data_IF_649083682217
#
_entry.id   IF_649083682217
#
_cell.length_a   1.000
_cell.length_b   1.000
_cell.length_c   1.000
_cell.angle_alpha   90.00
_cell.angle_beta   90.00
_cell.angle_gamma   90.00
#
_symmetry.space_group_name_H-M   'P 1'
#
loop_
_entity.id
_entity.type
_entity.pdbx_description
1 polymer ?
#
# COMPACT_ATOMS: atom_id res chain seq x y z
N UNK A 1 -8.34 -27.72 -10.32
CA UNK A 1 -7.83 -26.28 -10.49
C UNK A 1 -6.69 -26.28 -9.86
N UNK A 2 -5.50 -25.82 -10.48
CA UNK A 2 -4.04 -26.03 -9.86
C UNK A 2 -4.11 -24.77 -8.77
N UNK A 3 -3.49 -24.70 -7.75
CA UNK A 3 -3.59 -23.83 -6.65
C UNK A 3 -1.79 -23.45 -6.35
N UNK A 4 -2.18 -22.40 -6.73
CA UNK A 4 -0.74 -21.84 -7.01
C UNK A 4 -0.34 -20.91 -6.01
N UNK A 5 0.99 -21.23 -5.65
CA UNK A 5 1.72 -20.55 -4.42
C UNK A 5 1.91 -18.92 -5.57
N UNK A 6 1.35 -17.97 -4.48
CA UNK A 6 1.64 -16.61 -4.98
C UNK A 6 2.36 -15.13 -3.94
N UNK A 7 3.07 -14.46 -4.56
CA UNK A 7 3.95 -13.51 -4.17
C UNK A 7 3.29 -12.61 -3.72
N UNK A 8 3.27 -11.93 -2.31
CA UNK A 8 1.90 -10.65 -2.53
C UNK A 8 2.43 -9.66 -3.72
N UNK A 9 2.97 -9.73 -3.85
CA UNK A 9 3.65 -8.69 -5.32
C UNK A 9 2.79 -9.04 -6.53
N UNK A 10 2.56 -10.67 -6.63
CA UNK A 10 2.25 -11.57 -7.89
C UNK A 10 0.72 -11.45 -7.71
N UNK A 11 0.02 -11.51 -6.33
CA UNK A 11 -1.05 -11.03 -6.20
C UNK A 11 -1.88 -9.54 -6.40
N UNK A 12 -0.65 -8.48 -6.09
CA UNK A 12 -1.08 -7.02 -6.03
C UNK A 12 -1.34 -7.20 -7.67
N UNK A 13 -0.34 -7.97 -8.43
CA UNK A 13 -0.37 -7.42 -9.71
C UNK A 13 -1.53 -8.16 -10.75
N UNK A 14 -2.38 -9.20 -9.92
CA UNK A 14 -3.11 -10.13 -10.45
C UNK A 14 -4.67 -8.96 -10.06
N UNK A 15 -4.65 -8.34 -8.71
CA UNK A 15 -5.72 -7.53 -8.50
C UNK A 15 -5.44 -6.82 -9.56
N UNK A 16 -4.60 -5.96 -9.71
CA UNK A 16 -4.40 -4.77 -10.81
C UNK A 16 -5.00 -5.26 -12.32
N UNK A 17 -4.55 -6.76 -12.29
CA UNK A 17 -5.24 -7.67 -13.88
C UNK A 17 -6.77 -7.69 -13.68
N UNK A 18 -7.51 -7.92 -12.83
CA UNK A 18 -8.87 -8.34 -12.20
C UNK A 18 -9.32 -7.15 -12.33
N UNK A 19 -9.32 -5.79 -11.77
CA UNK A 19 -10.02 -4.93 -11.58
C UNK A 19 -9.55 -3.88 -13.23
N UNK A 20 -9.34 -4.37 -14.82
CA UNK A 20 -9.06 -4.39 -15.89
C UNK A 20 -8.73 -2.78 -16.06
N UNK A 21 -7.13 -2.34 -15.37
CA UNK A 21 -6.53 -1.05 -14.99
C UNK A 21 -6.27 -0.31 -16.64
N UNK A 22 -6.58 0.93 -16.79
CA UNK A 22 -6.50 1.23 -17.94
C UNK A 22 -4.90 1.92 -17.96
N UNK A 23 -4.39 2.13 -17.13
CA UNK A 23 -3.26 2.97 -16.77
C UNK A 23 -2.40 2.75 -15.91
N UNK A 24 -0.95 2.22 -15.83
CA UNK A 24 -0.30 1.84 -15.06
C UNK A 24 1.37 3.12 -15.00
N UNK A 25 1.27 3.73 -14.11
CA UNK A 25 2.43 4.80 -14.01
C UNK A 25 3.38 3.77 -13.38
N UNK A 26 4.38 3.38 -13.22
CA UNK A 26 5.17 2.57 -12.63
C UNK A 26 6.76 3.35 -12.23
N UNK A 27 7.32 3.00 -11.33
CA UNK A 27 8.72 3.38 -10.59
C UNK A 27 9.59 2.15 -10.58
N UNK A 28 10.25 1.90 -11.38
CA UNK A 28 11.12 0.20 -10.98
C UNK A 28 11.68 0.40 -9.66
N UNK A 29 11.32 -0.01 -8.73
CA UNK A 29 12.68 -0.19 -7.26
C UNK A 29 12.21 -0.97 -6.84
N UNK A 30 13.40 -1.70 -6.01
CA UNK A 30 13.28 -2.85 -5.34
C UNK A 30 12.65 -2.80 -4.11
N UNK A 31 11.63 -4.16 -3.79
CA UNK A 31 11.46 -5.27 -4.48
C UNK A 31 10.12 -5.56 -5.16
N UNK A 32 9.43 -4.34 -5.63
CA UNK A 32 8.24 -4.25 -6.46
C UNK A 32 8.38 -4.82 -7.87
N UNK A 33 9.73 -4.89 -7.73
CA UNK A 33 10.21 -5.48 -9.52
C UNK A 33 9.09 -6.51 -10.19
N UNK A 34 8.63 -7.52 -9.20
CA UNK A 34 7.84 -8.17 -9.83
C UNK A 34 6.53 -7.96 -10.28
N UNK A 35 6.35 -7.13 -9.53
CA UNK A 35 4.62 -6.50 -9.54
C UNK A 35 5.03 -5.65 -10.96
N UNK A 36 5.99 -5.29 -11.31
CA UNK A 36 5.73 -4.18 -12.31
C UNK A 36 6.37 -4.75 -13.91
N UNK A 37 7.36 -5.92 -13.63
CA UNK A 37 7.40 -7.05 -14.52
C UNK A 37 6.13 -7.81 -14.53
N UNK A 38 5.46 -8.49 -13.67
CA UNK A 38 4.27 -8.99 -14.60
C UNK A 38 3.46 -8.10 -15.20
N UNK A 39 2.93 -7.07 -14.41
CA UNK A 39 1.87 -6.06 -15.73
C UNK A 39 2.50 -5.57 -16.75
N UNK A 40 3.90 -5.41 -17.19
CA UNK A 40 4.56 -5.33 -18.27
C UNK A 40 4.32 -6.27 -19.26
N UNK A 41 4.71 -7.79 -18.88
CA UNK A 41 4.56 -9.16 -19.72
C UNK A 41 3.18 -8.97 -20.33
N UNK A 42 2.17 -8.71 -19.05
CA UNK A 42 1.09 -8.82 -19.71
C UNK A 42 0.12 -7.69 -20.66
N UNK A 43 0.96 -6.75 -20.19
CA UNK A 43 0.65 -5.53 -21.75
C UNK A 43 1.21 -5.74 -22.54
N UNK A 44 2.33 -6.24 -22.63
CA UNK A 44 2.99 -7.04 -23.87
C UNK A 44 2.62 -7.70 -24.83
N UNK A 45 1.81 -8.46 -24.16
CA UNK A 45 1.67 -9.89 -24.37
C UNK A 45 -0.29 -9.84 -24.34
N UNK A 46 -0.59 -8.82 -24.39
CA UNK A 46 -1.91 -7.91 -25.36
C UNK A 46 -3.03 -8.54 -24.22
N UNK A 47 -2.31 -9.47 -22.91
CA UNK A 47 -2.95 -9.78 -21.82
C UNK A 47 -3.92 -9.49 -20.65
N UNK A 48 -3.35 -7.93 -20.78
CA UNK A 48 -4.15 -6.69 -20.03
C UNK A 48 -3.95 -5.37 -21.19
N UNK A 49 -5.19 -4.75 -21.15
CA UNK A 49 -5.40 -3.78 -22.31
C UNK A 49 -4.76 -2.24 -21.54
N UNK A 50 -3.93 -2.09 -20.61
CA UNK A 50 -3.45 -1.14 -20.02
C UNK A 50 -2.03 -0.27 -20.82
N UNK A 51 -2.59 0.75 -20.45
CA UNK A 51 -1.23 2.01 -20.83
C UNK A 51 0.03 1.71 -19.79
N UNK A 52 0.84 0.70 -19.57
CA UNK A 52 1.93 0.90 -19.15
C UNK A 52 3.17 2.00 -19.21
N UNK A 53 3.66 2.76 -18.39
CA UNK A 53 4.75 3.74 -18.57
C UNK A 53 5.24 3.95 -17.34
N UNK A 54 6.79 3.40 -17.76
CA UNK A 54 7.90 3.80 -16.87
C UNK A 54 8.19 5.14 -16.35
N UNK A 55 8.09 5.46 -15.44
CA UNK A 55 8.71 6.95 -14.52
C UNK A 55 9.66 7.10 -13.80
N UNK A 56 10.12 8.19 -14.07
CA UNK A 56 11.81 8.90 -13.14
C UNK A 56 11.80 8.99 -11.53
N UNK A 57 10.19 9.18 -11.01
CA UNK A 57 10.59 9.16 -9.70
C UNK A 57 9.13 8.45 -9.33
N UNK A 58 9.30 8.26 -7.92
CA UNK A 58 7.69 7.94 -7.12
C UNK A 58 6.67 9.05 -6.88
N UNK A 59 7.62 10.50 -7.05
CA UNK A 59 6.52 11.70 -7.03
C UNK A 59 6.43 11.99 -8.49
N UNK A 60 6.64 11.53 -9.43
CA UNK A 60 6.08 11.68 -11.37
C UNK A 60 4.73 10.58 -11.19
N UNK A 61 5.32 9.09 -10.64
CA UNK A 61 4.95 8.26 -10.48
C UNK A 61 3.11 8.71 -9.85
N UNK A 62 3.12 9.30 -9.04
CA UNK A 62 2.24 9.77 -7.76
C UNK A 62 1.24 10.61 -8.84
N UNK A 63 1.71 11.67 -9.71
CA UNK A 63 1.57 12.53 -10.01
C UNK A 63 0.59 12.24 -11.34
N UNK A 64 0.97 11.49 -12.32
CA UNK A 64 0.89 10.82 -12.87
C UNK A 64 -0.40 9.73 -12.91
N UNK A 65 -0.25 8.95 -11.55
CA UNK A 65 -1.45 8.60 -11.19
C UNK A 65 -2.88 9.25 -10.98
N UNK A 66 -2.67 10.29 -10.41
CA UNK A 66 -3.81 10.93 -10.28
C UNK A 66 -4.49 11.93 -10.70
N UNK A 67 -3.43 12.48 -11.78
CA UNK A 67 -4.05 13.29 -13.55
C UNK A 67 -4.30 12.00 -13.79
N UNK A 68 -4.18 10.95 -14.25
CA UNK A 68 -4.77 9.93 -14.90
C UNK A 68 -6.02 9.38 -14.34
N UNK A 69 -6.36 9.18 -12.96
CA UNK A 69 -7.49 9.06 -12.09
C UNK A 69 -8.47 10.22 -12.69
N UNK A 70 -7.82 11.37 -12.30
CA UNK A 70 -8.92 12.55 -12.43
C UNK A 70 -9.32 12.33 -13.88
N UNK A 71 -8.86 12.01 -14.67
CA UNK A 71 -9.93 11.69 -16.62
C UNK A 71 -10.32 10.88 -16.18
N UNK A 72 -11.09 10.14 -15.83
CA UNK A 72 -11.47 8.83 -15.30
C UNK A 72 -11.20 7.60 -15.56
N UNK A 73 -9.69 7.41 -15.70
CA UNK A 73 -9.13 6.23 -16.26
C UNK A 73 -8.80 5.36 -15.05
N UNK A 74 -8.79 3.71 -14.93
CA UNK A 74 -8.47 3.07 -13.91
C UNK A 74 -7.16 2.91 -13.94
N UNK A 75 -6.69 3.65 -12.57
CA UNK A 75 -5.25 3.10 -12.68
C UNK A 75 -4.65 2.64 -11.51
N UNK A 76 -3.33 1.87 -11.85
CA UNK A 76 -2.80 0.99 -11.43
C UNK A 76 -1.56 1.84 -10.75
N UNK A 77 -0.72 1.58 -9.53
CA UNK A 77 0.56 2.13 -9.45
C UNK A 77 0.84 1.26 -8.00
N UNK A 78 2.56 1.16 -7.75
CA UNK A 78 3.13 0.48 -6.48
C UNK A 78 4.40 1.57 -6.24
N UNK A 79 4.69 1.33 -5.42
CA UNK A 79 6.27 1.79 -4.70
C UNK A 79 7.06 0.91 -3.58
N UNK A 80 7.89 1.29 -3.33
CA UNK A 80 8.52 0.32 -1.87
C UNK A 80 9.20 1.35 -0.98
N UNK A 81 9.39 1.84 -1.26
CA UNK A 81 9.71 3.86 -0.21
C UNK A 81 8.53 3.42 1.05
N UNK A 82 9.30 4.89 1.72
CA UNK A 82 8.20 4.77 3.10
C UNK A 82 7.27 4.90 3.05
N UNK A 83 6.37 4.73 1.65
CA UNK A 83 4.86 5.13 1.47
C UNK A 83 4.73 4.11 0.26
N UNK A 84 4.46 3.04 0.08
CA UNK A 84 3.59 1.90 -0.58
C UNK A 84 3.34 0.92 -0.05
N UNK A 85 2.63 -0.16 0.18
CA UNK A 85 1.36 -0.37 0.19
C UNK A 85 0.30 -1.78 -0.61
N UNK A 86 1.48 -3.08 -0.02
CA UNK A 86 0.71 -3.89 0.25
C UNK A 86 0.56 -4.79 1.68
N UNK A 87 -0.31 -4.99 2.25
CA UNK A 87 -0.87 -5.34 3.80
C UNK A 87 -1.32 -6.78 4.42
N UNK A 88 -0.48 -8.00 4.38
CA UNK A 88 -0.81 -8.83 4.49
C UNK A 88 -2.28 -9.52 5.57
N UNK A 89 -2.20 -8.71 6.37
CA UNK A 89 -3.14 -8.90 7.77
C UNK A 89 -4.55 -9.48 7.22
N UNK A 90 -5.41 -8.66 6.29
CA UNK A 90 -6.70 -8.83 6.17
C UNK A 90 -6.65 -9.27 4.65
N UNK A 91 -6.84 -9.94 4.19
CA UNK A 91 -6.59 -10.84 2.35
C UNK A 91 -8.74 -10.10 2.25
N UNK A 92 -9.41 -10.68 3.11
CA UNK A 92 -11.01 -10.16 3.16
C UNK A 92 -10.90 -8.04 2.86
N UNK A 93 -10.58 -7.52 3.45
CA UNK A 93 -10.72 -6.22 3.29
C UNK A 93 -10.30 -5.98 2.08
N UNK A 94 -9.18 -6.32 1.69
CA UNK A 94 -8.84 -6.45 0.18
C UNK A 94 -9.61 -6.99 -0.94
N UNK A 95 -9.86 -7.96 -0.84
CA UNK A 95 -11.21 -9.11 -1.66
C UNK A 95 -12.06 -8.26 -1.47
N UNK A 96 -12.91 -7.76 -0.66
CA UNK A 96 -14.23 -6.92 -0.59
C UNK A 96 -14.03 -5.40 -1.35
N UNK A 97 -12.49 -4.66 -0.88
CA UNK A 97 -12.52 -3.64 -1.99
C UNK A 97 -11.81 -3.95 -3.36
N UNK A 98 -11.64 -4.89 -3.68
CA UNK A 98 -11.79 -5.31 -5.39
C UNK A 98 -13.11 -5.15 -5.61
N UNK A 99 -13.72 -5.82 -4.76
CA UNK A 99 -15.23 -6.68 -5.52
C UNK A 99 -16.23 -5.17 -5.31
N UNK A 100 -16.14 -4.53 -4.35
CA UNK A 100 -16.58 -2.96 -4.70
C UNK A 100 -16.15 -2.17 -5.09
N UNK A 101 -15.04 -2.21 -6.04
CA UNK A 101 -14.34 -1.44 -6.53
C UNK A 101 -14.76 -1.90 -8.61
N UNK A 102 -15.13 -3.04 -8.47
CA UNK A 102 -15.61 -3.91 -9.50
C UNK A 102 -16.85 -3.30 -10.03
N UNK A 103 -17.96 -2.95 -8.80
CA UNK A 103 -19.04 -2.96 -9.39
C UNK A 103 -19.31 -0.93 -9.83
N UNK A 104 -17.95 -0.42 -9.28
CA UNK A 104 -18.03 1.38 -9.76
C UNK A 104 -17.43 1.21 -11.10
N UNK A 105 -18.17 2.19 -11.60
CA UNK A 105 -17.76 2.86 -13.28
C UNK A 105 -17.44 4.03 -12.88
N UNK A 106 -16.14 4.39 -13.72
CA UNK A 106 -14.90 5.09 -13.47
C UNK A 106 -13.44 5.38 -12.71
N UNK A 107 -12.93 6.38 -12.63
CA UNK A 107 -11.29 6.11 -11.76
C UNK A 107 -11.24 5.49 -10.54
N UNK A 108 -9.89 4.46 -10.72
CA UNK A 108 -9.62 3.90 -9.42
C UNK A 108 -8.41 3.33 -8.99
N UNK A 109 -8.04 3.80 -7.50
CA UNK A 109 -6.77 3.97 -7.29
C UNK A 109 -6.82 3.14 -6.00
N UNK A 110 -5.60 2.32 -5.83
CA UNK A 110 -6.04 1.50 -4.69
C UNK A 110 -4.13 1.43 -3.89
N UNK A 111 -3.97 1.17 -2.66
CA UNK A 111 -3.20 1.26 -2.00
C UNK A 111 -3.49 0.48 -0.69
N UNK A 112 -2.52 -0.43 0.03
CA UNK A 112 -2.31 -1.21 0.76
C UNK A 112 -0.99 -1.17 1.90
N UNK A 113 0.19 -2.05 2.45
CA UNK A 113 1.47 -1.55 2.95
C UNK A 113 2.71 -2.49 2.93
N UNK A 114 3.15 -2.38 1.89
CA UNK A 114 3.86 -3.55 0.80
C UNK A 114 5.75 -3.10 1.77
N UNK A 115 5.34 -4.36 2.77
CA UNK A 115 6.52 -4.94 3.58
C UNK A 115 7.63 -5.51 2.99
N UNK A 116 8.57 -5.12 2.90
CA UNK A 116 9.99 -5.92 1.91
C UNK A 116 11.31 -5.89 3.20
N UNK A 117 11.14 -7.53 3.15
CA UNK A 117 12.25 -8.16 4.32
C UNK A 117 13.87 -7.36 4.29
N UNK A 118 14.11 -7.14 3.09
CA UNK A 118 15.61 -6.80 2.64
C UNK A 118 15.94 -5.30 2.72
N UNK A 119 14.65 -4.34 2.33
CA UNK A 119 14.70 -2.89 2.56
C UNK A 119 14.52 -2.37 3.43
N UNK A 120 13.67 -2.75 4.41
CA UNK A 120 13.51 -2.46 5.58
C UNK A 120 14.38 -3.34 6.86
N UNK A 121 14.93 -3.87 6.42
CA UNK A 121 16.03 -4.39 7.19
C UNK A 121 15.68 -5.32 8.74
N UNK A 122 14.19 -6.34 8.22
CA UNK A 122 14.12 -7.19 8.99
C UNK A 122 13.46 -8.80 8.34
N UNK A 123 13.70 -9.89 9.15
CA UNK A 123 13.40 -11.23 9.04
C UNK A 123 12.00 -11.67 7.89
N UNK A 124 12.61 -12.42 6.63
CA UNK A 124 11.14 -12.82 5.66
C UNK A 124 10.33 -13.37 6.52
N UNK A 125 10.17 -14.09 7.63
CA UNK A 125 9.00 -14.67 8.68
C UNK A 125 7.79 -13.76 9.16
N UNK A 126 8.73 -12.59 9.71
CA UNK A 126 8.17 -11.24 10.23
C UNK A 126 7.16 -10.59 9.50
N UNK A 127 7.07 -10.88 8.19
CA UNK A 127 6.18 -10.04 7.15
C UNK A 127 4.68 -9.67 7.76
N UNK A 128 3.98 -11.31 8.17
CA UNK A 128 2.92 -10.71 8.51
C UNK A 128 2.69 -10.25 9.85
N UNK A 129 3.46 -9.92 10.84
CA UNK A 129 3.41 -9.52 12.28
C UNK A 129 3.81 -7.84 11.92
N UNK A 130 5.04 -7.68 10.63
CA UNK A 130 5.14 -6.05 9.95
C UNK A 130 4.13 -5.89 9.74
N UNK A 131 3.52 -6.32 8.90
CA UNK A 131 2.20 -5.62 8.22
C UNK A 131 0.92 -5.49 9.46
N UNK A 132 0.80 -6.27 10.13
CA UNK A 132 -0.04 -6.65 11.61
C UNK A 132 -0.04 -5.04 11.87
N UNK A 133 1.08 -4.87 12.72
CA UNK A 133 1.81 -3.80 13.31
C UNK A 133 1.23 -2.41 12.96
N UNK A 134 1.91 -2.44 11.39
CA UNK A 134 1.19 -1.40 10.68
C UNK A 134 0.00 -1.00 10.88
N UNK A 135 -1.36 -1.60 10.76
CA UNK A 135 -2.73 -1.63 11.07
C UNK A 135 -2.75 -1.49 12.35
N UNK A 136 -2.41 -2.03 13.41
CA UNK A 136 -2.65 -1.97 14.78
C UNK A 136 -2.11 -0.86 15.60
N UNK A 137 -0.76 -0.15 15.07
CA UNK A 137 -0.36 0.69 15.75
C UNK A 137 -0.60 1.89 15.16
N UNK A 138 -1.84 1.92 14.14
CA UNK A 138 -2.81 3.29 13.27
C UNK A 138 -1.74 3.85 12.16
N UNK A 139 -0.72 3.35 12.18
CA UNK A 139 0.43 3.69 11.02
C UNK A 139 -0.46 3.68 9.48
N UNK A 140 -0.69 2.78 9.64
CA UNK A 140 -0.99 2.17 8.20
C UNK A 140 -2.70 2.35 8.58
N UNK A 141 -3.76 3.14 7.99
CA UNK A 141 -4.68 3.33 8.29
C UNK A 141 -5.82 2.63 7.06
N UNK A 142 -6.84 1.45 6.88
CA UNK A 142 -7.19 0.79 6.18
C UNK A 142 -8.85 2.00 5.69
N UNK A 143 -9.03 2.54 5.13
CA UNK A 143 -10.09 3.43 4.69
C UNK A 143 -10.01 3.04 2.95
N UNK A 144 -11.45 3.44 2.53
CA UNK A 144 -11.51 3.87 1.27
C UNK A 144 -11.90 5.21 1.45
N UNK A 145 -12.25 5.75 -0.17
CA UNK A 145 -12.50 6.70 -0.94
C UNK A 145 -13.47 6.89 -1.88
N UNK A 146 -14.95 7.38 -1.76
CA UNK A 146 -15.40 7.22 -2.71
C UNK A 146 -16.86 8.59 -2.98
N UNK A 147 -16.45 8.68 -4.30
CA UNK A 147 -16.93 10.65 -4.19
C UNK A 147 -16.83 11.06 -3.62
N UNK A 148 -16.03 11.24 -3.04
CA UNK A 148 -15.03 12.38 -2.33
C UNK A 148 -15.42 11.95 -0.81
N UNK A 149 -16.21 11.03 -0.54
CA UNK A 149 -16.51 10.72 0.97
C UNK A 149 -15.57 9.28 1.29
N UNK A 150 -14.71 10.14 2.27
CA UNK A 150 -13.64 9.13 2.76
C UNK A 150 -14.28 7.94 4.41
N UNK A 151 -14.05 6.75 4.32
CA UNK A 151 -14.77 5.99 5.43
C UNK A 151 -13.28 4.90 5.65
N UNK A 152 -13.56 4.95 7.07
CA UNK A 152 -12.46 4.20 7.58
C UNK A 152 -12.72 2.60 7.91
N UNK A 153 -12.48 1.63 7.46
CA UNK A 153 -13.04 0.13 7.42
C UNK A 153 -12.29 -0.57 8.13
N UNK A 154 -11.32 -0.07 9.30
CA UNK A 154 -11.32 -0.66 10.17
C UNK A 154 -10.38 0.79 11.29
N UNK A 155 -10.70 0.42 12.19
CA UNK A 155 -10.54 1.23 13.37
C UNK A 155 -9.31 0.36 14.84
N UNK A 156 -8.09 0.82 14.52
CA UNK A 156 -7.05 0.07 15.40
C UNK A 156 -7.49 0.46 16.92
N UNK A 157 -7.04 -0.44 17.62
CA UNK A 157 -7.06 -0.39 19.18
C UNK A 157 -5.72 0.63 19.80
N UNK A 158 -5.01 1.01 18.85
CA UNK A 158 -3.95 1.68 18.37
C UNK A 158 -2.74 0.79 19.89
N UNK A 159 -2.40 -0.15 19.36
CA UNK A 159 -0.48 -0.30 20.00
C UNK A 159 0.35 1.35 19.85
N UNK A 160 1.18 1.48 20.58
CA UNK A 160 2.34 1.85 20.62
C UNK A 160 2.97 1.77 19.44
N UNK A 161 3.14 2.78 18.48
CA UNK A 161 3.79 3.06 17.38
C UNK A 161 5.67 2.67 17.38
N UNK A 162 5.93 2.22 18.67
CA UNK A 162 7.05 1.99 18.70
C UNK A 162 7.02 0.23 18.51
N UNK A 163 6.63 -0.71 18.81
CA UNK A 163 6.44 -1.98 18.30
C UNK A 163 6.49 -2.04 16.82
N UNK A 164 5.77 -1.26 15.56
CA UNK A 164 6.36 -1.45 14.25
C UNK A 164 7.66 -0.90 13.92
N UNK A 165 7.75 0.01 15.05
CA UNK A 165 9.23 0.97 14.38
C UNK A 165 10.31 -0.16 14.67
N UNK A 166 10.16 -0.72 16.16
CA UNK A 166 11.80 -1.81 16.23
C UNK A 166 11.65 -3.11 15.45
N UNK A 167 10.92 -3.47 15.08
CA UNK A 167 10.82 -4.69 14.65
C UNK A 167 11.68 -4.53 13.15
N UNK A 168 11.96 -3.38 12.48
CA UNK A 168 12.13 -2.57 10.86
C UNK A 168 13.54 -2.27 11.42
N UNK A 169 14.85 -2.51 10.78
CA UNK A 169 16.61 -2.28 10.95
C UNK A 169 16.41 -0.58 9.96
N UNK A 170 15.18 -0.63 9.17
CA UNK A 170 15.36 0.92 9.15
C UNK A 170 15.38 2.13 9.84
N UNK A 171 14.67 1.67 11.24
CA UNK A 171 14.78 2.66 11.93
C UNK A 171 15.01 2.53 13.38
N UNK A 172 16.62 1.50 13.05
CA UNK A 172 17.66 1.33 14.09
C UNK A 172 18.18 2.95 15.09
N UNK A 173 18.19 3.93 14.16
CA UNK A 173 18.51 4.77 13.76
C UNK A 173 18.09 5.57 15.74
N UNK A 174 16.52 5.25 15.43
CA UNK A 174 15.88 5.71 16.27
C UNK A 174 15.73 5.25 17.96
N UNK A 175 16.35 3.88 18.15
CA UNK A 175 16.84 3.53 19.20
C UNK A 175 18.37 3.06 19.68
N UNK A 176 19.13 3.63 18.83
CA UNK A 176 20.83 3.19 18.83
C UNK A 176 21.49 4.51 18.12
N UNK A 177 22.53 5.03 18.68
CA UNK A 177 23.15 4.22 20.57
C UNK A 177 22.18 4.95 21.55
N UNK A 178 21.40 5.65 21.57
CA UNK A 178 20.70 6.14 22.72
C UNK A 178 19.17 6.09 21.89
N UNK A 179 17.84 6.22 22.41
CA UNK A 179 16.78 6.29 22.26
C UNK A 179 16.07 7.53 22.08
N UNK A 180 15.37 7.89 20.68
CA UNK A 180 15.28 9.31 20.01
C UNK A 180 13.96 8.92 20.76
N UNK A 181 13.63 9.52 21.77
CA UNK A 181 12.00 9.27 22.63
C UNK A 181 11.22 10.79 22.09
N UNK A 182 11.56 11.54 21.86
CA UNK A 182 11.08 13.23 21.37
C UNK A 182 10.80 12.80 20.11
N UNK A 183 11.37 12.17 19.01
CA UNK A 183 11.48 11.84 17.68
C UNK A 183 10.17 10.58 17.73
N UNK A 184 10.07 9.89 18.31
CA UNK A 184 8.91 8.79 18.59
C UNK A 184 7.93 9.20 18.79
N UNK A 185 7.86 9.97 20.18
CA UNK A 185 6.68 10.53 20.20
C UNK A 185 6.22 11.35 19.54
N UNK A 186 7.08 12.45 19.01
CA UNK A 186 6.49 12.87 17.64
C UNK A 186 5.22 12.28 16.44
N UNK A 187 6.25 11.11 15.99
CA UNK A 187 5.48 10.21 15.41
C UNK A 187 4.20 10.01 16.15
N UNK A 188 4.35 9.56 17.00
CA UNK A 188 3.15 8.80 18.13
C UNK A 188 1.90 9.82 18.14
N UNK A 189 2.11 11.07 18.53
CA UNK A 189 1.28 12.00 18.34
C UNK A 189 1.17 12.75 17.06
N UNK A 190 1.47 12.75 16.20
CA UNK A 190 0.75 12.54 14.03
C UNK A 190 0.35 11.48 14.39
N UNK A 191 0.53 10.31 14.35
CA UNK A 191 -0.60 9.23 14.80
C UNK A 191 -2.43 9.60 15.20
N UNK A 192 -1.79 9.88 16.42
CA UNK A 192 -2.71 10.23 17.20
C UNK A 192 -3.81 11.55 16.64
N UNK A 193 -3.65 12.04 16.75
CA UNK A 193 -3.95 13.58 16.14
C UNK A 193 -4.92 13.06 14.37
N UNK A 194 -4.03 12.17 13.68
CA UNK A 194 -4.74 11.63 12.56
C UNK A 194 -6.05 10.88 12.79
N UNK A 195 -5.95 10.19 13.83
CA UNK A 195 -7.26 9.35 14.27
C UNK A 195 -8.07 9.88 14.80
N UNK A 196 -7.52 11.13 15.73
CA UNK A 196 -8.76 11.97 16.69
C UNK A 196 -9.59 12.79 15.64
N UNK A 197 -8.97 13.52 14.29
CA UNK A 197 -9.71 13.71 13.18
C UNK A 197 -10.81 12.48 12.36
N UNK A 198 -9.95 11.44 12.18
CA UNK A 198 -11.03 10.22 11.53
C UNK A 198 -12.11 10.33 11.93
N UNK A 199 -12.29 9.96 13.85
CA UNK A 199 -13.32 9.59 14.26
C UNK A 199 -14.04 10.52 14.54
N UNK A 200 -13.90 11.99 14.42
CA UNK A 200 -14.77 13.02 14.49
C UNK A 200 -15.42 13.11 12.78
N UNK A 201 -14.49 12.94 12.22
CA UNK A 201 -15.39 13.15 10.79
C UNK A 201 -16.48 11.79 10.01
N UNK A 202 -16.24 10.71 10.65
CA UNK A 202 -17.32 9.55 10.83
C UNK A 202 -18.36 9.28 11.85
N UNK A 203 -18.75 10.80 12.68
CA UNK A 203 -19.82 10.55 13.65
C UNK A 203 -21.10 11.78 12.87
#
# INVERSE_FOLDING_TARGET
MDSQMMTGNLAAAWGARLADVDYIPAFPITPQTEIVEALAKWCEGGELAARFVTMDSEHSMMTAAGAAEATGARVFTATSSQGLLYAPRYPLDLEEKFARAAAFTGPKMFLMLAACPTGWLYDPGETPEVAKLAVETGLWPLKEAINGVVTHTYVPKRRPVEAYLKLQGRFRHLFEPTVQTEAIQHIQARVDAYWERATREGS
#
